data_IF_528202168106
#
_entry.id   IF_528202168106
#
_cell.length_a   1.000
_cell.length_b   1.000
_cell.length_c   1.000
_cell.angle_alpha   90.00
_cell.angle_beta   90.00
_cell.angle_gamma   90.00
#
_symmetry.space_group_name_H-M   'P 1'
#
loop_
_entity.id
_entity.type
_entity.pdbx_description
1 polymer ?
#
# COMPACT_ATOMS: atom_id res chain seq x y z
N UNK A 1 -41.16 -14.92 10.22
CA UNK A 1 -39.81 -15.13 9.92
C UNK A 1 -39.36 -16.27 10.07
N UNK A 2 -39.67 -17.19 9.16
CA UNK A 2 -39.65 -18.43 8.66
C UNK A 2 -39.42 -18.47 7.25
N UNK A 3 -39.21 -17.62 6.06
CA UNK A 3 -39.12 -17.84 4.82
C UNK A 3 -37.24 -17.83 4.08
N UNK A 4 -36.87 -17.58 5.44
CA UNK A 4 -35.14 -17.52 5.49
C UNK A 4 -34.50 -18.77 5.45
N UNK A 5 -35.59 -19.51 5.99
CA UNK A 5 -34.31 -21.02 6.30
C UNK A 5 -34.92 -22.49 5.66
N UNK A 6 -35.08 -22.24 4.86
CA UNK A 6 -36.00 -23.34 4.32
C UNK A 6 -35.38 -23.66 2.89
N UNK A 7 -34.80 -22.53 2.17
CA UNK A 7 -33.74 -22.95 1.38
C UNK A 7 -32.54 -21.54 1.09
N UNK A 8 -31.56 -22.18 1.62
CA UNK A 8 -30.21 -20.90 2.03
C UNK A 8 -29.69 -20.71 0.19
N UNK A 9 -29.82 -21.57 -0.67
CA UNK A 9 -29.70 -21.50 -2.03
C UNK A 9 -31.36 -21.64 -2.84
N UNK A 10 -31.53 -20.43 -3.31
CA UNK A 10 -33.13 -20.13 -4.26
C UNK A 10 -32.73 -21.79 -5.27
N UNK A 11 -33.80 -21.88 -5.98
CA UNK A 11 -34.09 -22.91 -6.71
C UNK A 11 -33.14 -22.79 -7.87
N UNK A 12 -32.34 -23.27 -8.62
CA UNK A 12 -31.04 -23.14 -9.40
C UNK A 12 -32.08 -23.40 -10.37
N UNK A 13 -32.80 -23.96 -11.22
CA UNK A 13 -33.81 -23.85 -12.28
C UNK A 13 -33.97 -22.86 -12.61
N UNK A 14 -34.58 -22.09 -11.75
CA UNK A 14 -35.62 -20.90 -11.65
C UNK A 14 -34.26 -19.75 -12.07
N UNK A 15 -33.15 -19.54 -11.38
CA UNK A 15 -32.22 -18.99 -11.74
C UNK A 15 -31.73 -18.77 -13.34
N UNK A 16 -31.28 -20.04 -13.55
CA UNK A 16 -30.78 -20.18 -14.44
C UNK A 16 -31.78 -19.96 -15.96
N UNK A 17 -33.18 -20.10 -15.88
CA UNK A 17 -33.93 -19.57 -16.56
C UNK A 17 -34.48 -17.63 -16.49
N UNK A 18 -33.72 -17.60 -14.92
CA UNK A 18 -33.72 -16.00 -15.04
C UNK A 18 -33.27 -14.75 -16.00
N UNK A 19 -33.67 -13.89 -16.84
CA UNK A 19 -33.17 -13.26 -17.58
C UNK A 19 -31.88 -12.28 -16.58
N UNK A 20 -31.04 -12.38 -17.17
CA UNK A 20 -29.57 -11.55 -16.58
C UNK A 20 -30.44 -10.37 -16.88
N UNK A 21 -30.66 -9.46 -16.22
CA UNK A 21 -30.98 -8.34 -15.85
C UNK A 21 -30.21 -7.18 -14.98
N UNK A 22 -29.45 -7.27 -15.64
CA UNK A 22 -28.29 -6.02 -15.37
C UNK A 22 -29.04 -4.53 -15.07
N UNK A 23 -29.85 -4.20 -13.69
CA UNK A 23 -30.59 -3.51 -13.67
C UNK A 23 -29.59 -1.79 -13.02
N UNK A 24 -28.16 -2.21 -12.64
CA UNK A 24 -27.18 -1.11 -12.92
C UNK A 24 -26.51 -1.65 -12.86
N UNK A 25 -25.59 -1.25 -14.57
CA UNK A 25 -24.26 -0.81 -14.76
C UNK A 25 -23.94 0.20 -14.75
N UNK A 26 -23.26 0.88 -13.67
CA UNK A 26 -22.40 2.04 -13.52
C UNK A 26 -21.59 2.39 -14.64
N UNK A 27 -22.41 3.38 -15.72
CA UNK A 27 -21.50 3.36 -16.73
C UNK A 27 -20.75 4.86 -16.26
N UNK A 28 -19.62 4.57 -15.71
CA UNK A 28 -19.18 5.94 -15.92
C UNK A 28 -18.35 5.28 -17.30
N UNK A 29 -18.12 6.28 -18.35
CA UNK A 29 -17.39 6.40 -19.21
C UNK A 29 -16.04 5.45 -19.46
N UNK A 30 -16.49 4.18 -19.82
CA UNK A 30 -14.80 3.77 -20.25
C UNK A 30 -13.97 4.48 -21.01
N UNK A 31 -13.05 4.73 -19.47
CA UNK A 31 -11.62 5.15 -20.15
C UNK A 31 -10.92 5.18 -21.34
N UNK A 32 -10.85 6.14 -22.17
CA UNK A 32 -10.01 6.03 -23.72
C UNK A 32 -9.40 4.77 -23.30
N UNK A 33 -8.87 3.67 -24.36
CA UNK A 33 -8.25 2.62 -24.34
C UNK A 33 -6.48 3.42 -23.75
N UNK A 34 -5.86 4.60 -24.60
CA UNK A 34 -5.01 5.30 -24.26
C UNK A 34 -4.75 5.99 -22.60
N UNK A 35 -6.06 6.42 -22.42
CA UNK A 35 -6.00 6.94 -20.86
C UNK A 35 -5.57 5.48 -19.92
N UNK A 36 -6.44 4.35 -20.03
CA UNK A 36 -5.82 3.51 -19.28
C UNK A 36 -4.63 3.03 -19.13
N UNK A 37 -4.08 3.15 -20.35
CA UNK A 37 -2.76 2.39 -20.69
C UNK A 37 -1.81 3.50 -20.02
N UNK A 38 -1.82 4.71 -20.17
CA UNK A 38 -1.07 5.68 -19.62
C UNK A 38 -0.81 6.14 -18.08
N UNK A 39 -2.46 5.66 -17.45
CA UNK A 39 -2.60 5.11 -16.15
C UNK A 39 -1.70 4.10 -15.24
N UNK A 40 -1.50 2.79 -16.82
CA UNK A 40 -1.18 1.96 -15.78
C UNK A 40 0.31 2.05 -16.10
N UNK A 41 1.06 2.33 -17.27
CA UNK A 41 2.53 2.70 -17.37
C UNK A 41 2.64 3.34 -16.35
N UNK A 42 2.04 4.37 -15.82
CA UNK A 42 2.68 5.50 -14.89
C UNK A 42 2.79 5.12 -13.39
N UNK A 43 1.55 4.24 -13.16
CA UNK A 43 1.54 2.93 -12.32
C UNK A 43 2.73 2.28 -11.91
N UNK A 44 3.13 1.76 -13.03
CA UNK A 44 4.10 0.63 -13.04
C UNK A 44 5.31 1.59 -12.77
N UNK A 45 5.74 2.51 -13.49
CA UNK A 45 6.65 3.30 -13.52
C UNK A 45 7.50 3.68 -11.85
N UNK A 46 5.35 3.85 -11.74
CA UNK A 46 5.60 4.51 -9.58
C UNK A 46 5.92 2.99 -8.68
N UNK A 47 5.53 1.98 -9.45
CA UNK A 47 6.05 0.76 -8.57
C UNK A 47 7.22 0.59 -8.47
N UNK A 48 7.76 0.21 -10.30
CA UNK A 48 9.39 0.38 -10.02
C UNK A 48 10.15 1.22 -9.28
N UNK A 49 10.21 2.42 -9.38
CA UNK A 49 10.77 3.70 -8.71
C UNK A 49 10.46 3.06 -6.67
N UNK A 50 9.64 2.70 -6.51
CA UNK A 50 9.23 2.47 -5.10
C UNK A 50 10.06 1.27 -4.36
N UNK A 51 9.97 0.30 -5.66
CA UNK A 51 10.53 -1.09 -5.13
C UNK A 51 12.27 -1.16 -4.80
N UNK A 52 12.53 -0.17 -6.19
CA UNK A 52 14.45 0.22 -5.94
C UNK A 52 14.72 1.36 -4.69
N UNK A 53 13.90 2.18 -4.61
CA UNK A 53 14.47 3.15 -3.54
C UNK A 53 13.60 2.81 -2.20
N UNK A 54 12.50 3.33 -2.15
CA UNK A 54 12.12 3.54 -0.66
C UNK A 54 11.99 2.07 0.38
N UNK A 55 11.59 1.30 -0.44
CA UNK A 55 11.41 -0.32 -0.14
C UNK A 55 12.02 -0.51 0.53
N UNK A 56 13.55 -1.39 -0.58
CA UNK A 56 14.39 -1.28 -0.08
C UNK A 56 15.48 -0.65 1.19
N UNK A 57 15.68 0.11 0.76
CA UNK A 57 16.18 1.12 1.40
C UNK A 57 15.75 1.43 2.79
N UNK A 58 14.44 1.56 3.19
CA UNK A 58 13.73 1.27 5.20
C UNK A 58 14.07 -0.08 5.17
N UNK A 59 13.93 -1.41 4.69
CA UNK A 59 13.97 -2.31 5.06
C UNK A 59 15.66 -3.01 5.64
N UNK A 60 16.37 -2.30 4.68
CA UNK A 60 18.09 -1.92 4.88
C UNK A 60 18.58 -1.48 5.99
N UNK A 61 18.01 0.07 5.87
CA UNK A 61 18.12 0.56 6.89
C UNK A 61 17.87 0.03 8.52
N UNK A 62 16.55 -0.47 8.25
CA UNK A 62 16.14 -1.35 9.71
C UNK A 62 16.93 -2.53 10.30
N UNK A 63 17.38 -3.18 9.05
CA UNK A 63 18.35 -3.98 9.25
C UNK A 63 19.63 -3.70 10.05
N UNK A 64 20.60 -2.62 9.35
CA UNK A 64 21.72 -1.97 9.82
C UNK A 64 21.64 -1.09 11.28
N UNK A 65 20.58 -0.58 11.28
CA UNK A 65 20.33 -0.09 12.55
C UNK A 65 20.18 -0.94 13.81
N UNK A 66 19.99 -1.97 13.51
CA UNK A 66 19.23 -2.89 14.88
C UNK A 66 20.36 -3.85 15.28
N UNK A 67 20.50 -3.73 16.75
CA UNK A 67 21.60 -4.74 17.36
C UNK A 67 21.55 -6.38 16.88
N UNK A 68 22.23 -6.91 16.24
CA UNK A 68 22.22 -8.42 16.45
C UNK A 68 21.69 -9.26 16.87
N UNK A 69 21.47 -8.72 18.77
CA UNK A 69 21.10 -10.36 19.46
C UNK A 69 19.36 -9.38 19.31
N UNK A 70 18.87 -8.44 19.36
CA UNK A 70 17.16 -7.99 19.09
C UNK A 70 16.78 -8.16 17.41
N UNK A 71 17.77 -8.61 16.15
CA UNK A 71 17.34 -7.56 15.44
C UNK A 71 16.11 -8.58 14.66
N UNK A 72 15.92 -9.64 15.03
CA UNK A 72 14.90 -10.61 14.87
C UNK A 72 13.66 -10.33 15.31
N UNK A 73 13.58 -10.19 16.87
CA UNK A 73 12.27 -9.35 17.03
C UNK A 73 11.71 -8.06 16.92
N UNK A 74 12.97 -6.93 16.56
CA UNK A 74 12.58 -5.65 15.96
C UNK A 74 11.92 -6.19 14.37
N UNK A 75 12.59 -7.23 13.37
CA UNK A 75 11.91 -7.02 12.23
C UNK A 75 10.78 -7.17 11.90
N UNK A 76 10.53 -8.07 13.20
CA UNK A 76 9.22 -8.94 13.23
C UNK A 76 8.07 -7.82 13.67
N UNK A 77 7.96 -7.11 14.74
CA UNK A 77 7.44 -6.01 15.27
C UNK A 77 7.34 -4.99 14.12
N UNK A 78 8.22 -4.43 13.57
CA UNK A 78 8.35 -3.71 12.33
C UNK A 78 7.19 -4.20 11.09
N UNK A 79 7.25 -5.76 11.02
CA UNK A 79 6.64 -6.34 9.53
C UNK A 79 5.18 -6.25 10.65
N UNK A 80 4.70 -6.62 11.61
CA UNK A 80 3.47 -6.49 12.03
C UNK A 80 2.85 -4.93 12.20
N UNK A 81 3.66 -4.00 12.30
CA UNK A 81 3.03 -2.94 12.06
C UNK A 81 2.88 -2.06 10.56
N UNK A 82 3.78 -2.69 9.78
CA UNK A 82 3.70 -2.58 8.23
C UNK A 82 2.51 -3.57 8.03
N UNK A 83 2.06 -4.20 8.21
CA UNK A 83 0.94 -5.09 8.17
C UNK A 83 -0.73 -4.50 8.58
N UNK A 84 -0.48 -4.04 9.50
CA UNK A 84 -1.41 -3.53 10.56
C UNK A 84 -1.74 -2.14 9.81
N UNK A 85 -1.07 -1.50 9.12
CA UNK A 85 -1.32 -0.08 8.18
C UNK A 85 -1.52 -0.75 7.07
N UNK A 86 -1.16 -1.75 6.69
CA UNK A 86 -1.59 -2.04 4.97
C UNK A 86 -3.03 -2.77 4.80
N UNK A 87 -3.46 -3.32 6.31
CA UNK A 87 -4.76 -3.91 6.45
C UNK A 87 -5.80 -2.86 6.59
N UNK A 88 -5.27 -1.69 7.60
CA UNK A 88 -6.39 -0.45 7.76
C UNK A 88 -6.60 0.16 6.24
N UNK A 89 -5.50 0.60 5.45
CA UNK A 89 -5.70 1.01 3.91
C UNK A 89 -6.89 0.27 3.47
N UNK A 90 -6.82 -1.09 3.37
CA UNK A 90 -7.56 -1.92 2.56
C UNK A 90 -9.02 -1.37 3.22
N UNK A 91 -9.40 -1.47 4.26
CA UNK A 91 -10.17 -1.48 4.97
C UNK A 91 -10.97 0.04 4.82
N UNK A 92 -10.15 0.80 4.73
CA UNK A 92 -10.57 2.13 4.30
C UNK A 92 -10.94 2.39 2.59
N UNK A 93 -10.29 1.63 1.91
CA UNK A 93 -10.08 1.67 0.08
C UNK A 93 -11.66 1.44 -0.05
N UNK A 94 -12.24 0.64 -0.12
CA UNK A 94 -13.54 0.31 -0.74
C UNK A 94 -14.42 1.52 0.17
N UNK A 95 -14.72 1.89 1.07
CA UNK A 95 -15.28 3.13 1.22
C UNK A 95 -15.31 4.11 0.81
N UNK A 96 -14.19 4.60 0.45
CA UNK A 96 -13.72 5.72 0.31
C UNK A 96 -13.89 5.47 -1.42
N UNK A 97 -13.60 4.80 -2.06
CA UNK A 97 -13.66 4.60 -3.64
C UNK A 97 -14.76 4.79 -3.53
N UNK A 98 -16.17 3.85 -3.01
CA UNK A 98 -17.35 4.18 -2.77
C UNK A 98 -18.10 5.39 -2.32
N UNK A 99 -17.51 6.59 -2.57
CA UNK A 99 -18.36 7.86 -1.71
C UNK A 99 -17.74 8.91 -2.54
N UNK A 100 -15.98 9.20 -3.13
CA UNK A 100 -14.98 9.59 -3.64
C UNK A 100 -14.44 9.47 -4.71
N UNK A 101 -14.72 8.32 -5.44
CA UNK A 101 -14.36 7.74 -6.61
C UNK A 101 -12.33 7.10 -6.15
N UNK A 102 -11.81 6.48 -6.90
CA UNK A 102 -10.58 6.31 -7.44
C UNK A 102 -9.70 7.45 -6.97
N UNK A 103 -9.80 8.66 -7.82
CA UNK A 103 -8.99 10.03 -7.80
C UNK A 103 -8.39 10.58 -6.43
N UNK A 104 -9.64 10.43 -5.67
CA UNK A 104 -9.75 11.10 -4.35
C UNK A 104 -8.15 10.13 -3.52
N UNK A 105 -8.41 8.81 -3.48
CA UNK A 105 -7.19 7.67 -2.77
C UNK A 105 -6.21 7.70 -3.55
N UNK A 106 -5.86 8.25 -5.12
CA UNK A 106 -4.73 8.07 -5.66
C UNK A 106 -3.91 9.63 -5.70
N UNK A 107 -4.69 10.44 -4.85
CA UNK A 107 -3.95 12.04 -4.65
C UNK A 107 -4.00 11.96 -2.89
N UNK A 108 -4.11 10.58 -2.53
CA UNK A 108 -3.97 10.38 -0.42
C UNK A 108 -2.90 10.17 -0.91
N UNK A 109 -2.56 8.78 -1.85
CA UNK A 109 -1.38 8.33 -1.72
C UNK A 109 -0.38 9.21 -2.42
N UNK A 110 -0.31 9.72 -3.31
CA UNK A 110 0.18 10.97 -3.97
C UNK A 110 0.77 11.73 -3.19
N UNK A 111 -0.16 12.22 -1.57
CA UNK A 111 0.33 13.24 -1.02
C UNK A 111 1.17 12.31 0.37
N UNK A 112 0.77 11.02 0.66
CA UNK A 112 1.53 10.05 1.61
C UNK A 112 2.81 9.78 0.64
N UNK A 113 3.02 9.80 -0.48
CA UNK A 113 4.52 9.73 -1.12
C UNK A 113 5.03 10.78 -0.91
N UNK A 114 4.86 12.06 -1.07
CA UNK A 114 5.62 13.10 -0.98
C UNK A 114 6.03 13.86 0.42
N UNK A 115 4.79 13.49 1.62
CA UNK A 115 5.09 13.63 2.71
C UNK A 115 6.62 12.60 2.86
N UNK A 116 6.40 11.08 2.62
CA UNK A 116 7.46 10.36 2.95
C UNK A 116 8.95 10.61 2.37
N UNK A 117 8.70 11.19 1.04
CA UNK A 117 9.89 11.25 0.32
C UNK A 117 10.85 12.80 1.03
N UNK A 118 9.87 13.93 1.75
CA UNK A 118 10.28 15.03 2.12
C UNK A 118 11.14 14.52 3.57
N UNK A 119 10.39 13.58 4.43
CA UNK A 119 10.85 13.10 5.38
C UNK A 119 12.13 12.50 5.37
N UNK A 120 12.38 11.54 4.34
CA UNK A 120 13.49 10.79 3.98
C UNK A 120 14.36 11.79 3.21
N UNK A 121 14.22 12.84 2.68
CA UNK A 121 15.45 14.11 2.12
C UNK A 121 15.85 14.88 3.65
N UNK A 122 14.80 14.79 4.36
CA UNK A 122 15.14 15.71 5.53
C UNK A 122 16.39 14.88 6.77
N UNK A 123 15.56 13.36 7.12
CA UNK A 123 15.55 12.59 7.79
C UNK A 123 16.45 11.66 8.05
N UNK A 124 16.94 11.37 6.57
CA UNK A 124 17.18 10.59 5.83
C UNK A 124 18.94 11.37 5.69
N UNK A 125 19.90 11.88 6.70
CA UNK A 125 21.04 12.71 6.16
C UNK A 125 22.02 11.81 5.25
N UNK A 126 22.37 12.44 4.02
CA UNK A 126 22.91 11.73 3.05
C UNK A 126 23.72 10.31 3.64
N UNK A 127 23.44 9.11 3.55
CA UNK A 127 24.05 8.03 3.64
C UNK A 127 24.70 7.88 2.27
N UNK A 128 24.51 8.44 0.95
CA UNK A 128 24.59 8.28 -0.08
C UNK A 128 26.43 8.59 -0.22
N UNK A 129 27.00 7.66 -0.02
CA UNK A 129 28.96 7.84 0.13
C UNK A 129 29.63 7.45 1.28
N UNK A 130 28.97 7.22 2.80
CA UNK A 130 29.80 6.47 3.39
C UNK A 130 29.66 5.45 3.65
N UNK A 131 30.74 4.89 4.41
CA UNK A 131 30.47 3.47 4.78
C UNK A 131 29.93 3.10 5.72
N UNK A 132 29.65 1.69 6.43
CA UNK A 132 28.51 1.28 7.27
C UNK A 132 29.55 1.93 8.63
N UNK A 133 30.80 2.20 8.58
CA UNK A 133 31.57 2.28 9.72
C UNK A 133 31.62 3.66 10.71
N UNK A 134 31.68 4.73 9.23
CA UNK A 134 31.60 6.20 9.76
C UNK A 134 30.40 6.33 10.35
N UNK A 135 28.86 5.54 9.94
CA UNK A 135 28.00 6.01 10.84
C UNK A 135 27.70 5.96 12.16
N UNK A 136 28.48 4.46 12.65
CA UNK A 136 28.54 3.40 13.79
C UNK A 136 29.54 4.34 14.98
N UNK A 137 30.83 5.26 14.08
CA UNK A 137 31.46 5.84 14.87
C UNK A 137 31.04 7.38 15.28
N UNK A 138 30.00 7.69 14.47
CA UNK A 138 29.18 8.89 15.07
C UNK A 138 28.11 8.86 15.94
N UNK A 139 27.44 7.42 16.37
CA UNK A 139 26.46 7.16 16.93
C UNK A 139 26.93 6.95 18.28
N UNK A 140 28.32 5.85 18.75
CA UNK A 140 29.32 5.69 19.35
C UNK A 140 29.98 7.00 19.84
N UNK A 141 30.37 8.02 19.44
CA UNK A 141 30.72 9.08 19.66
C UNK A 141 29.67 10.19 20.74
N UNK A 142 28.39 9.84 20.64
CA UNK A 142 27.59 10.89 21.73
C UNK A 142 26.71 10.00 22.41
N UNK A 143 27.72 8.98 23.04
CA UNK A 143 27.06 8.55 24.05
C UNK A 143 28.45 8.58 25.79
N UNK A 144 29.10 9.39 25.11
CA UNK A 144 30.61 10.15 26.49
C UNK A 144 29.60 11.55 26.86
#
# INVERSE_FOLDING_TARGET
MVAFFSNPFGNLDAARQAPLRIDNALITPLPSPRSGMLVAITLFVFMAFFAIGPGVCVWLALSELMPTRIRSNGMSIALLINQAVSTSIAAVFLPTVGKHGYAAMFFGFAACTVIYFITAAVFLPETKGKTLEEIEAHFEGAVS
#
